data_IF_274365536684
#
_entry.id   IF_274365536684
#
_cell.length_a   1.000
_cell.length_b   1.000
_cell.length_c   1.000
_cell.angle_alpha   90.00
_cell.angle_beta   90.00
_cell.angle_gamma   90.00
#
_symmetry.space_group_name_H-M   'P 1'
#
loop_
_entity.id
_entity.type
_entity.pdbx_description
1 polymer ?
#
# COMPACT_ATOMS: atom_id res chain seq x y z
N UNK A 1 25.14 8.92 3.54
CA UNK A 1 24.81 8.49 4.27
C UNK A 1 24.55 9.92 4.72
N UNK A 2 24.52 11.37 4.28
CA UNK A 2 24.29 12.88 4.47
C UNK A 2 22.46 12.86 4.01
N UNK A 3 22.25 12.04 2.99
CA UNK A 3 20.94 12.23 2.02
C UNK A 3 19.87 11.42 3.08
N UNK A 4 20.27 10.67 4.34
CA UNK A 4 19.27 9.35 5.02
C UNK A 4 18.87 10.44 6.18
N UNK A 5 19.83 10.83 6.86
CA UNK A 5 19.64 11.96 7.99
C UNK A 5 18.72 13.12 7.50
N UNK A 6 18.91 14.03 6.40
CA UNK A 6 17.93 14.75 5.46
C UNK A 6 16.59 14.07 5.30
N UNK A 7 16.68 13.22 5.08
CA UNK A 7 15.21 12.42 5.05
C UNK A 7 14.15 12.15 6.10
N UNK A 8 15.13 11.71 7.29
CA UNK A 8 14.77 11.05 8.39
C UNK A 8 14.17 12.40 9.10
N UNK A 9 15.03 13.23 9.47
CA UNK A 9 14.65 14.67 9.94
C UNK A 9 12.97 15.66 8.91
N UNK A 10 13.29 15.11 7.65
CA UNK A 10 12.02 15.58 6.96
C UNK A 10 10.88 14.86 7.68
N UNK A 11 11.25 13.52 7.44
CA UNK A 11 9.88 12.71 7.83
C UNK A 11 9.43 12.93 9.26
N UNK A 12 10.23 12.90 10.43
CA UNK A 12 9.63 13.76 11.93
C UNK A 12 8.93 15.22 11.28
N UNK A 13 8.93 15.56 11.03
CA UNK A 13 8.01 17.43 10.49
C UNK A 13 7.12 16.43 10.15
N UNK A 14 6.85 15.24 9.59
CA UNK A 14 5.31 15.33 8.92
C UNK A 14 3.99 14.96 9.83
N UNK A 15 3.14 15.38 9.35
CA UNK A 15 1.43 14.93 9.80
C UNK A 15 0.75 13.83 9.61
N UNK A 16 1.38 12.74 10.86
CA UNK A 16 1.26 11.49 10.52
C UNK A 16 -0.60 11.07 11.09
N UNK A 17 -1.09 10.47 10.46
CA UNK A 17 -2.29 9.56 10.66
C UNK A 17 -2.09 8.44 11.15
N UNK A 18 -3.34 7.55 11.91
CA UNK A 18 -3.65 6.43 12.68
C UNK A 18 -4.18 5.90 11.00
N UNK A 19 -3.33 4.71 10.86
CA UNK A 19 -3.92 4.05 9.50
C UNK A 19 -5.55 3.93 9.74
N UNK A 20 -5.54 2.91 11.48
CA UNK A 20 -7.67 2.26 11.01
C UNK A 20 -8.14 3.50 11.22
N UNK A 21 -7.53 4.97 11.83
CA UNK A 21 -8.56 6.13 11.90
C UNK A 21 -9.23 6.77 10.28
N UNK A 22 -7.90 6.73 9.08
CA UNK A 22 -8.59 7.12 8.07
C UNK A 22 -9.45 5.73 7.17
N UNK A 23 -8.90 4.65 7.58
CA UNK A 23 -10.22 3.85 7.26
C UNK A 23 -11.61 3.66 7.46
N UNK A 24 -11.58 4.14 8.38
CA UNK A 24 -13.01 4.87 9.57
C UNK A 24 -13.61 5.40 9.01
N UNK A 25 -13.12 6.84 8.37
CA UNK A 25 -13.50 7.86 7.50
C UNK A 25 -13.96 7.48 6.15
N UNK A 26 -13.14 6.67 5.18
CA UNK A 26 -13.32 6.02 4.16
C UNK A 26 -14.56 5.36 4.54
N UNK A 27 -15.02 4.79 5.47
CA UNK A 27 -16.09 3.43 5.35
C UNK A 27 -17.57 4.51 6.16
N UNK A 28 -17.29 5.55 6.74
CA UNK A 28 -18.50 6.60 6.78
C UNK A 28 -19.02 6.98 5.61
N UNK A 29 -17.87 7.35 4.00
CA UNK A 29 -18.25 7.97 3.11
C UNK A 29 -18.41 7.09 2.32
N UNK A 30 -18.28 5.42 2.68
CA UNK A 30 -18.91 4.70 1.44
C UNK A 30 -20.31 4.26 1.97
N UNK A 31 -20.77 4.46 3.44
CA UNK A 31 -21.74 3.73 4.10
C UNK A 31 -22.73 5.38 3.57
N UNK A 32 -22.39 6.59 2.60
CA UNK A 32 -23.65 7.07 2.24
C UNK A 32 -23.99 7.00 1.39
N UNK A 33 -25.44 7.36 1.17
CA UNK A 33 -26.69 6.93 0.28
C UNK A 33 -26.07 7.18 -0.89
N UNK A 34 -25.92 8.58 -1.12
CA UNK A 34 -25.49 9.41 -2.10
C UNK A 34 -24.44 8.80 -3.25
N UNK A 35 -23.85 7.57 -2.57
CA UNK A 35 -22.14 7.59 -3.13
C UNK A 35 -22.69 6.55 -4.03
N UNK A 36 -23.84 5.79 -3.70
CA UNK A 36 -24.19 4.68 -4.90
C UNK A 36 -24.85 5.01 -5.88
N UNK A 37 -25.34 7.07 -6.34
CA UNK A 37 -26.15 7.71 -7.57
C UNK A 37 -24.86 8.22 -8.05
N UNK A 38 -23.75 8.49 -7.50
CA UNK A 38 -22.39 8.98 -8.68
C UNK A 38 -22.03 7.73 -9.26
N UNK A 39 -21.48 8.20 -10.30
CA UNK A 39 -20.57 7.35 -11.77
C UNK A 39 -19.65 6.32 -11.36
N UNK A 40 -19.74 5.49 -11.53
CA UNK A 40 -18.74 4.12 -10.77
C UNK A 40 -17.39 4.64 -10.75
N UNK A 41 -16.72 5.41 -11.75
CA UNK A 41 -15.09 6.33 -11.66
C UNK A 41 -15.15 7.30 -10.19
N UNK A 42 -16.29 7.96 -10.14
CA UNK A 42 -16.22 8.91 -9.32
C UNK A 42 -16.34 8.10 -7.46
N UNK A 43 -17.14 6.99 -7.73
CA UNK A 43 -17.48 6.06 -6.71
C UNK A 43 -16.06 5.33 -6.10
N UNK A 44 -15.41 4.42 -7.26
CA UNK A 44 -14.12 4.03 -6.99
C UNK A 44 -13.16 4.77 -6.67
N UNK A 45 -13.10 6.09 -7.00
CA UNK A 45 -11.57 7.14 -6.75
C UNK A 45 -11.20 7.02 -8.04
N UNK A 46 -11.59 6.64 -8.84
CA UNK A 46 -10.83 6.23 -10.12
C UNK A 46 -10.28 7.28 -11.29
N UNK A 47 -11.12 8.92 -11.03
CA UNK A 47 -10.57 10.00 -11.60
C UNK A 47 -9.30 10.74 -11.27
N UNK A 48 -8.98 11.55 -12.02
CA UNK A 48 -7.57 11.98 -11.58
C UNK A 48 -7.43 12.95 -10.77
N UNK A 49 -8.72 13.40 -10.29
CA UNK A 49 -8.39 14.90 -8.86
C UNK A 49 -8.76 13.70 -7.79
N UNK A 50 -9.29 12.47 -7.63
CA UNK A 50 -9.40 11.63 -6.47
C UNK A 50 -8.32 10.95 -6.74
N UNK A 51 -7.39 10.33 -7.64
CA UNK A 51 -6.32 9.18 -7.46
C UNK A 51 -5.61 9.10 -6.84
N UNK A 52 -5.32 10.78 -5.66
CA UNK A 52 -4.65 10.38 -4.51
C UNK A 52 -5.41 10.29 -3.38
N UNK A 53 -6.52 10.31 -3.10
CA UNK A 53 -7.55 9.40 -2.41
C UNK A 53 -7.61 8.07 -2.31
N UNK A 54 -7.85 7.39 -3.51
CA UNK A 54 -7.62 6.11 -4.02
C UNK A 54 -6.02 5.42 -3.68
N UNK A 55 -5.11 6.21 -3.73
CA UNK A 55 -3.42 5.84 -2.87
C UNK A 55 -3.32 5.73 -1.70
N UNK A 56 -4.34 6.97 -0.98
CA UNK A 56 -4.13 6.79 0.13
C UNK A 56 -4.88 6.03 1.00
N UNK A 57 -5.81 5.67 0.36
CA UNK A 57 -7.27 4.55 1.13
C UNK A 57 -5.93 3.13 0.76
N UNK A 58 -5.45 2.78 -0.34
CA UNK A 58 -4.53 1.95 -0.69
C UNK A 58 -3.39 1.86 0.44
N UNK A 59 -2.54 3.09 0.51
CA UNK A 59 -1.44 3.10 1.36
C UNK A 59 -2.09 2.69 3.20
N UNK A 60 -3.17 3.21 3.52
CA UNK A 60 -3.68 2.92 4.71
C UNK A 60 -4.12 1.56 5.72
N UNK A 61 -4.48 0.94 3.74
CA UNK A 61 -5.17 -0.88 3.91
C UNK A 61 -3.77 -1.59 4.33
N UNK A 62 -3.14 -1.14 3.58
CA UNK A 62 -1.59 -1.97 3.45
C UNK A 62 -1.01 -1.31 5.30
N UNK A 63 -1.02 -0.63 5.73
CA UNK A 63 -0.42 -0.49 6.54
C UNK A 63 -1.36 -0.48 8.14
N UNK A 64 -2.66 -0.53 7.91
CA UNK A 64 -3.42 -1.19 8.72
C UNK A 64 -2.93 -2.70 8.98
N UNK A 65 -3.21 -3.46 8.29
CA UNK A 65 -2.40 -4.95 7.56
C UNK A 65 -1.36 -6.02 8.31
N UNK A 66 0.12 -4.13 8.17
CA UNK A 66 1.45 -4.53 8.45
C UNK A 66 1.55 -4.40 10.53
N UNK A 67 0.01 -3.14 10.59
CA UNK A 67 0.02 -2.77 12.05
C UNK A 67 -0.03 -4.35 12.78
N UNK A 68 -1.09 -4.83 12.09
CA UNK A 68 -1.34 -6.24 12.72
C UNK A 68 -0.25 -7.21 13.03
N UNK A 69 0.42 -7.30 11.99
CA UNK A 69 2.07 -8.21 11.69
C UNK A 69 3.00 -7.90 13.03
N UNK A 70 2.94 -6.41 12.96
CA UNK A 70 4.26 -5.97 14.36
C UNK A 70 3.60 -5.67 15.76
N UNK A 71 1.94 -6.27 15.20
CA UNK A 71 1.21 -5.43 16.76
C UNK A 71 1.91 -4.09 17.60
N UNK A 72 1.81 -3.68 16.46
CA UNK A 72 2.20 -2.02 16.44
C UNK A 72 1.16 -1.41 15.90
N UNK A 73 0.61 0.19 16.43
CA UNK A 73 0.06 0.74 15.65
C UNK A 73 1.24 1.75 14.39
N UNK A 74 0.19 1.29 13.12
CA UNK A 74 1.29 1.95 12.23
C UNK A 74 0.35 3.11 11.32
N UNK A 75 1.03 4.37 11.15
CA UNK A 75 0.74 5.82 10.98
C UNK A 75 1.07 6.15 9.84
N UNK A 76 0.46 6.84 8.46
CA UNK A 76 1.02 7.19 7.65
C UNK A 76 0.63 8.60 7.38
N UNK A 77 1.54 9.07 6.73
CA UNK A 77 1.36 10.41 6.73
C UNK A 77 1.96 10.25 4.99
N UNK A 78 1.29 11.62 4.13
CA UNK A 78 1.54 11.93 2.59
C UNK A 78 3.00 13.11 2.68
N UNK A 79 3.87 12.68 1.35
CA UNK A 79 4.75 13.02 1.35
C UNK A 79 5.44 12.56 -0.51
N UNK A 80 5.21 13.51 -0.62
CA UNK A 80 5.62 13.33 -2.45
C UNK A 80 7.21 13.72 -2.26
N UNK A 81 8.43 12.30 -3.15
CA UNK A 81 9.19 12.67 -3.57
C UNK A 81 9.35 11.55 -5.18
N UNK A 82 11.04 11.45 -4.91
CA UNK A 82 11.12 10.97 -6.59
C UNK A 82 10.62 9.63 -6.50
N UNK A 83 10.60 8.98 -5.71
CA UNK A 83 10.58 7.42 -5.28
C UNK A 83 9.51 6.86 -4.60
N UNK A 84 8.99 7.96 -3.87
CA UNK A 84 7.85 7.50 -2.64
C UNK A 84 6.62 8.39 -2.73
N UNK A 85 5.33 7.85 -2.91
CA UNK A 85 4.51 9.22 -2.28
C UNK A 85 3.51 9.17 -0.81
N UNK A 86 4.00 8.34 0.45
CA UNK A 86 3.78 8.38 1.26
C UNK A 86 5.27 8.05 2.39
N UNK A 87 5.21 8.66 3.36
CA UNK A 87 6.02 8.19 4.78
C UNK A 87 4.96 6.84 5.47
N UNK A 88 5.45 5.80 6.04
CA UNK A 88 4.73 4.90 7.63
C UNK A 88 5.41 5.14 8.47
N UNK A 89 4.92 5.48 9.66
CA UNK A 89 5.54 5.54 10.82
C UNK A 89 5.18 4.50 11.91
N UNK A 90 5.84 4.06 12.93
CA UNK A 90 5.63 2.78 13.70
C UNK A 90 6.64 3.05 14.58
N UNK A 91 6.44 2.41 16.27
CA UNK A 91 7.28 2.47 17.49
C UNK A 91 7.15 1.15 17.73
N UNK A 92 8.58 0.63 17.59
CA UNK A 92 8.91 -1.15 18.33
C UNK A 92 9.91 -0.42 19.39
N UNK A 93 9.85 -0.62 20.79
CA UNK A 93 11.19 -0.51 21.71
C UNK A 93 11.19 1.08 22.21
N UNK A 94 10.13 1.67 21.83
CA UNK A 94 10.50 2.66 22.34
C UNK A 94 11.45 3.88 21.13
N UNK A 95 11.66 3.30 20.14
CA UNK A 95 12.53 3.33 18.77
C UNK A 95 11.28 4.24 17.60
N UNK A 96 11.22 5.18 17.15
CA UNK A 96 10.24 5.09 16.02
C UNK A 96 11.17 5.00 14.63
N UNK A 97 10.36 4.22 13.93
CA UNK A 97 10.84 4.05 12.72
C UNK A 97 10.21 4.41 12.04
N UNK A 98 10.81 5.11 10.40
CA UNK A 98 10.02 5.72 9.09
C UNK A 98 10.29 5.05 7.63
N UNK A 99 9.04 4.75 7.35
CA UNK A 99 9.59 3.98 6.13
C UNK A 99 8.68 4.46 4.51
N UNK A 100 9.65 4.89 3.79
CA UNK A 100 8.61 5.48 2.19
C UNK A 100 8.19 4.53 1.64
N UNK A 101 6.81 5.03 1.57
CA UNK A 101 5.82 3.92 0.71
C UNK A 101 5.41 4.15 -0.51
N UNK A 102 5.41 3.23 -1.42
CA UNK A 102 5.27 3.39 -3.13
C UNK A 102 3.94 2.60 -3.13
N UNK A 103 2.69 3.15 -3.89
CA UNK A 103 1.35 1.95 -4.02
C UNK A 103 1.49 2.15 -5.85
N UNK A 104 1.25 0.55 -5.97
CA UNK A 104 0.86 -0.23 -7.28
C UNK A 104 -0.42 -0.77 -7.03
N UNK A 105 -0.88 -1.18 -8.58
CA UNK A 105 -2.28 -2.00 -8.53
C UNK A 105 -2.02 -2.84 -9.54
N UNK A 106 -2.24 -4.04 -9.28
CA UNK A 106 -3.17 -4.58 -10.46
C UNK A 106 -4.27 -4.61 -10.58
N UNK A 107 -4.61 -3.13 -11.64
CA UNK A 107 -6.03 -2.96 -11.90
C UNK A 107 -6.78 -4.04 -11.88
N UNK A 108 -8.21 -3.51 -11.69
CA UNK A 108 -9.48 -4.27 -12.07
C UNK A 108 -9.40 -5.17 -13.97
N UNK A 109 -9.76 -6.51 -14.35
CA UNK A 109 -10.09 -7.05 -15.49
C UNK A 109 -10.51 -6.08 -16.41
N UNK A 110 -11.57 -5.30 -15.86
CA UNK A 110 -12.58 -4.51 -17.16
C UNK A 110 -11.79 -3.36 -17.61
N UNK A 111 -10.63 -2.88 -16.72
CA UNK A 111 -9.60 -1.58 -16.90
C UNK A 111 -8.16 -2.85 -18.25
N UNK A 112 -8.07 -3.27 -17.67
CA UNK A 112 -6.99 -4.09 -18.60
C UNK A 112 -7.25 -5.34 -17.88
N UNK A 113 -7.54 -6.69 -18.82
CA UNK A 113 -7.83 -7.72 -18.30
C UNK A 113 -6.13 -8.09 -18.98
N UNK A 114 -5.10 -7.66 -19.95
CA UNK A 114 -4.04 -8.42 -20.24
C UNK A 114 -2.81 -7.72 -18.89
N UNK A 115 -3.21 -6.67 -17.88
CA UNK A 115 -2.22 -6.74 -16.94
C UNK A 115 -2.10 -8.01 -16.00
N UNK A 116 -0.76 -8.17 -15.73
CA UNK A 116 -0.61 -9.46 -14.71
C UNK A 116 0.49 -8.66 -13.96
N UNK A 117 0.29 -9.77 -12.70
CA UNK A 117 1.39 -9.26 -11.29
C UNK A 117 2.34 -9.30 -11.94
N UNK A 118 3.14 -10.18 -12.91
CA UNK A 118 4.70 -10.33 -12.85
C UNK A 118 4.89 -8.60 -13.89
N UNK A 119 4.31 -8.47 -14.93
CA UNK A 119 4.22 -7.23 -15.61
C UNK A 119 4.15 -5.81 -14.86
N UNK A 120 3.37 -5.90 -13.61
CA UNK A 120 3.55 -4.68 -12.90
C UNK A 120 4.96 -4.65 -11.98
N UNK A 121 5.25 -5.82 -11.57
CA UNK A 121 7.01 -5.77 -10.79
C UNK A 121 8.13 -5.81 -11.40
N UNK A 122 7.82 -6.24 -13.21
CA UNK A 122 9.16 -5.72 -13.64
C UNK A 122 9.13 -4.35 -13.93
N UNK A 123 8.10 -3.66 -14.25
CA UNK A 123 7.76 -2.09 -13.88
C UNK A 123 8.94 -1.54 -12.48
N UNK A 124 8.95 -2.38 -11.80
CA UNK A 124 9.67 -1.72 -10.39
C UNK A 124 11.43 -1.86 -10.39
N UNK A 125 11.31 -2.98 -11.42
CA UNK A 125 12.98 -3.29 -11.65
C UNK A 125 13.30 -2.17 -12.42
N UNK A 126 12.78 -1.41 -13.11
CA UNK A 126 13.47 -0.65 -14.26
C UNK A 126 13.00 0.81 -13.69
N UNK A 127 12.22 0.98 -12.79
CA UNK A 127 11.69 2.52 -12.16
C UNK A 127 12.84 3.05 -10.68
N UNK A 128 12.66 1.40 -9.82
CA UNK A 128 13.49 2.04 -8.86
C UNK A 128 14.83 0.84 -8.48
N UNK A 129 15.80 1.26 -9.08
CA UNK A 129 17.22 0.73 -9.25
C UNK A 129 17.69 0.75 -8.55
N UNK A 130 17.75 1.95 -7.74
CA UNK A 130 18.18 2.50 -6.17
C UNK A 130 17.93 2.81 -4.98
N UNK A 131 16.32 2.39 -4.68
CA UNK A 131 15.77 2.70 -4.06
C UNK A 131 15.54 1.95 -2.56
N UNK A 132 16.72 1.49 -1.87
CA UNK A 132 16.86 0.08 -1.10
C UNK A 132 15.70 0.22 -0.34
N UNK A 133 15.30 1.18 0.28
CA UNK A 133 14.73 1.48 1.71
C UNK A 133 13.29 1.66 1.45
N UNK A 134 13.17 1.79 -0.04
CA UNK A 134 11.63 1.90 -0.68
C UNK A 134 10.59 0.31 -0.07
N UNK A 135 9.68 0.44 0.08
CA UNK A 135 8.50 -0.21 0.54
C UNK A 135 7.52 -0.06 -0.56
N UNK A 136 7.41 -1.51 -1.74
CA UNK A 136 6.28 -1.31 -2.24
C UNK A 136 5.08 -1.87 -1.78
N UNK A 137 4.09 -1.47 -2.13
CA UNK A 137 2.46 -1.78 -1.93
C UNK A 137 1.36 -2.35 -3.22
N UNK A 138 1.55 -3.57 -3.46
CA UNK A 138 0.61 -3.71 -4.94
C UNK A 138 -0.49 -4.25 -4.67
N UNK A 139 -1.77 -3.23 -4.56
CA UNK A 139 -3.14 -3.40 -4.23
C UNK A 139 -3.67 -4.69 -5.45
N UNK A 140 -3.77 -5.44 -4.98
CA UNK A 140 -4.55 -6.60 -5.54
C UNK A 140 -6.22 -6.33 -6.19
N UNK A 141 -6.09 -5.80 -7.31
CA UNK A 141 -7.68 -5.25 -7.57
C UNK A 141 -8.71 -5.60 -8.80
N UNK A 142 -8.18 -7.17 -8.50
CA UNK A 142 -9.13 -8.38 -9.31
C UNK A 142 -8.62 -9.69 -8.63
N UNK A 143 -10.08 -10.44 -9.16
CA UNK A 143 -10.19 -11.83 -8.54
C UNK A 143 -9.19 -12.58 -9.53
N UNK A 144 -8.00 -13.06 -8.71
CA UNK A 144 -6.87 -13.86 -8.88
C UNK A 144 -6.44 -14.94 -8.31
N UNK A 145 -5.53 -15.70 -9.02
CA UNK A 145 -5.16 -16.45 -7.96
C UNK A 145 -3.62 -16.45 -7.69
N UNK A 146 -3.23 -16.18 -6.43
CA UNK A 146 -1.27 -15.62 -6.21
C UNK A 146 -0.28 -16.60 -5.97
N UNK A 147 0.35 -16.90 -7.15
CA UNK A 147 0.87 -18.30 -7.16
C UNK A 147 2.92 -17.65 -7.12
N UNK A 148 2.60 -16.95 -5.68
CA UNK A 148 3.61 -16.83 -5.16
C UNK A 148 5.25 -17.31 -5.41
N UNK A 149 5.77 -18.41 -5.61
CA UNK A 149 6.89 -19.35 -6.71
C UNK A 149 6.69 -18.86 -7.78
N UNK A 150 5.55 -18.84 -8.44
CA UNK A 150 6.18 -18.43 -9.92
C UNK A 150 6.65 -16.53 -10.12
N UNK A 151 6.47 -16.43 -9.24
CA UNK A 151 6.99 -14.77 -9.18
C UNK A 151 8.24 -14.22 -9.68
N UNK A 152 8.89 -13.80 -10.65
CA UNK A 152 10.71 -13.64 -10.54
C UNK A 152 10.69 -12.10 -10.06
N UNK A 153 11.12 -12.02 -8.86
CA UNK A 153 11.62 -10.98 -7.91
C UNK A 153 12.91 -10.40 -7.71
N UNK A 154 13.86 -11.50 -8.84
CA UNK A 154 15.31 -10.75 -9.09
C UNK A 154 15.00 -9.91 -9.41
N UNK A 155 16.40 -8.98 -8.97
CA UNK A 155 16.51 -7.58 -9.86
C UNK A 155 15.89 -6.39 -9.19
N UNK A 156 14.69 -6.57 -7.76
CA UNK A 156 14.06 -5.94 -7.05
C UNK A 156 15.04 -5.30 -6.67
N UNK A 157 15.09 -3.98 -6.61
CA UNK A 157 16.18 -3.25 -5.59
C UNK A 157 15.61 -2.22 -4.67
N UNK A 158 14.58 -2.50 -3.74
CA UNK A 158 13.41 -2.00 -2.82
C UNK A 158 13.56 -2.80 -2.02
N UNK A 159 13.42 -2.36 -0.91
CA UNK A 159 13.44 -2.54 1.08
C UNK A 159 12.49 -3.86 1.00
N UNK A 160 11.26 -3.55 0.22
CA UNK A 160 10.37 -4.83 0.76
C UNK A 160 9.39 -4.84 -0.13
N UNK A 161 8.83 -5.75 -0.33
CA UNK A 161 7.42 -6.16 -1.65
C UNK A 161 6.32 -6.72 -0.63
N UNK A 162 5.06 -6.02 -0.56
CA UNK A 162 4.28 -6.50 -0.23
C UNK A 162 2.80 -6.60 -1.10
N UNK A 163 2.08 -7.51 -1.46
CA UNK A 163 0.78 -7.93 -2.11
C UNK A 163 -0.26 -7.98 -1.07
N UNK A 164 -1.56 -7.26 -1.33
CA UNK A 164 -2.82 -6.92 -0.32
C UNK A 164 -3.83 -7.26 -1.46
N UNK A 165 -4.85 -6.98 -1.00
CA UNK A 165 -6.60 -6.93 -1.62
C UNK A 165 -6.84 -7.52 -0.71
N UNK A 166 -8.85 -7.19 -1.19
CA UNK A 166 -9.73 -8.08 -0.55
C UNK A 166 -10.27 -9.73 -1.12
N UNK A 167 -9.99 -10.33 0.35
CA UNK A 167 -10.44 -11.69 -0.23
C UNK A 167 -11.99 -12.00 -0.12
N UNK A 168 -12.64 -10.91 -0.44
CA UNK A 168 -14.26 -11.22 -0.51
C UNK A 168 -14.71 -9.79 -1.25
N UNK A 169 -15.97 -10.21 -2.05
CA UNK A 169 -16.37 -9.01 -2.88
C UNK A 169 -16.69 -8.04 -2.55
N UNK A 170 -17.19 -7.80 -1.33
CA UNK A 170 -17.81 -6.86 -0.48
C UNK A 170 -16.82 -5.98 0.49
N UNK A 171 -15.33 -7.01 0.36
CA UNK A 171 -14.49 -5.88 1.35
C UNK A 171 -14.58 -5.96 2.24
N UNK A 172 -15.30 -6.86 3.12
CA UNK A 172 -15.11 -7.46 4.67
C UNK A 172 -14.12 -7.82 4.96
N UNK A 173 -13.62 -8.41 4.13
CA UNK A 173 -11.97 -9.26 4.61
C UNK A 173 -11.30 -9.06 3.52
N UNK A 174 -10.10 -8.96 4.22
CA UNK A 174 -8.42 -8.33 3.33
C UNK A 174 -7.30 -9.22 3.92
N UNK A 175 -6.12 -9.63 3.26
CA UNK A 175 -5.08 -9.76 3.22
C UNK A 175 -4.12 -8.87 2.95
N UNK A 176 -2.94 -9.12 3.89
CA UNK A 176 -1.46 -9.07 3.38
C UNK A 176 -0.85 -9.58 3.42
N UNK A 177 0.12 -9.72 2.36
CA UNK A 177 1.50 -10.71 2.19
C UNK A 177 2.81 -10.09 1.93
N UNK A 178 3.65 -10.20 2.43
CA UNK A 178 4.98 -9.58 2.60
C UNK A 178 5.78 -9.80 4.10
N UNK A 179 6.79 -9.48 4.22
CA UNK A 179 7.86 -8.70 2.76
C UNK A 179 8.25 -10.19 1.94
N UNK A 180 7.95 -10.08 0.76
CA UNK A 180 7.98 -10.93 -0.24
C UNK A 180 9.73 -11.26 -0.88
N UNK A 181 10.35 -10.08 -0.14
CA UNK A 181 11.71 -10.38 -0.31
C UNK A 181 12.32 -10.88 0.48
N UNK A 182 12.09 -10.89 1.84
CA UNK A 182 12.46 -11.59 2.89
C UNK A 182 12.33 -13.09 3.14
N UNK A 183 13.35 -13.51 3.74
CA UNK A 183 13.29 -15.16 3.92
C UNK A 183 12.24 -15.96 4.52
N UNK A 184 11.59 -15.26 5.29
CA UNK A 184 10.24 -15.40 6.32
C UNK A 184 9.10 -14.36 5.91
N UNK A 185 8.22 -14.71 4.65
CA UNK A 185 7.47 -13.76 4.54
C UNK A 185 5.88 -13.62 5.74
N UNK A 186 5.31 -13.16 6.16
CA UNK A 186 4.55 -12.57 6.47
C UNK A 186 3.14 -12.61 5.91
N UNK A 187 2.15 -13.52 6.29
CA UNK A 187 1.00 -13.16 5.75
C UNK A 187 -0.39 -13.18 7.11
N UNK A 188 -1.18 -11.71 6.61
CA UNK A 188 -2.21 -11.34 7.80
C UNK A 188 -3.56 -11.33 6.97
N UNK A 189 -4.44 -11.83 7.67
CA UNK A 189 -6.03 -11.46 7.41
C UNK A 189 -6.39 -10.94 8.26
N UNK A 190 -7.24 -9.79 7.96
CA UNK A 190 -8.33 -8.71 8.92
C UNK A 190 -9.55 -8.41 8.59
N UNK A 191 -10.20 -7.64 8.82
CA UNK A 191 -11.09 -6.26 8.66
C UNK A 191 -10.98 -4.81 8.88
N UNK A 192 -11.05 -4.55 7.79
CA UNK A 192 -11.15 -2.91 8.09
C UNK A 192 -12.35 -2.75 8.94
N UNK A 193 -11.63 -1.49 9.95
CA UNK A 193 -12.96 -1.24 10.76
C UNK A 193 -13.90 -0.31 10.26
#
# INVERSE_FOLDING_TARGET
>A
MANHEIRLRGWQTLQFRDAAAILTGYADVERHPQLQQLPAKVRNLRTRDLKPLLELRQAAILCYGVAQVLDVPVHLAQSEADDYDFVAGYRIDGTIHYVPLQMKELVPSHLNGQATLQAELDKLKAKYRSSRDLVVGVHINRRVELVLNELDLSDLNIGELWLFGSDRPDGSEWFAVGNLLGASPKEVRFSIP
#
